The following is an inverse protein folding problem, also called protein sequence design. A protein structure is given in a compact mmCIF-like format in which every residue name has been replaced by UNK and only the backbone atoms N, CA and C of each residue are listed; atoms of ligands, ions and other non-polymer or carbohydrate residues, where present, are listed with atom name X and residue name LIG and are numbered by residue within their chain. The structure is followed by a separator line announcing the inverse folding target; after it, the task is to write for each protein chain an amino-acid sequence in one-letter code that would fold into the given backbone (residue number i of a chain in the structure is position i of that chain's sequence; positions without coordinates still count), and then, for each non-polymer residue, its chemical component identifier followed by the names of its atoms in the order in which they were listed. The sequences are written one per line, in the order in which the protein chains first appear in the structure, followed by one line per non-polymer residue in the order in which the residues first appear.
data_IF_677318104834
#
_entry.id   IF_677318104834
#
_cell.length_a   1.000
_cell.length_b   1.000
_cell.length_c   1.000
_cell.angle_alpha   90.00
_cell.angle_beta   90.00
_cell.angle_gamma   90.00
#
_symmetry.space_group_name_H-M   'P 1'
#
loop_
_entity.id
_entity.type
_entity.pdbx_description
1 polymer ?
#
# COMPACT_ATOMS: atom_id res chain seq x y z
N UNK A 1 -4.90 9.89 52.70
CA UNK A 1 -4.04 10.28 51.67
C UNK A 1 -3.68 8.76 50.62
N UNK A 2 -3.16 7.73 51.52
CA UNK A 2 -3.07 6.29 50.59
C UNK A 2 -4.38 5.93 49.60
N UNK A 3 -5.72 6.02 50.30
CA UNK A 3 -6.82 5.70 48.93
C UNK A 3 -7.09 6.56 47.98
N UNK A 4 -6.44 8.23 47.97
CA UNK A 4 -6.69 8.78 46.88
C UNK A 4 -5.74 9.06 45.77
N UNK A 5 -4.56 8.36 46.31
CA UNK A 5 -3.14 8.22 45.33
C UNK A 5 -3.57 6.62 44.26
N UNK A 6 -4.14 5.85 45.15
CA UNK A 6 -4.39 4.95 44.52
C UNK A 6 -6.17 4.96 43.72
N UNK A 7 -6.81 5.84 43.64
CA UNK A 7 -7.35 6.32 42.65
C UNK A 7 -6.95 6.77 41.84
N UNK A 8 -5.83 8.02 42.09
CA UNK A 8 -5.69 8.80 41.08
C UNK A 8 -4.84 7.26 39.80
N UNK A 9 -3.92 6.74 40.65
CA UNK A 9 -3.06 5.54 39.71
C UNK A 9 -3.98 4.86 38.82
N UNK A 10 -5.44 4.55 39.16
CA UNK A 10 -6.44 4.13 38.60
C UNK A 10 -6.92 4.97 36.88
N UNK A 11 -7.08 6.24 37.44
CA UNK A 11 -7.55 7.23 36.61
C UNK A 11 -6.56 7.21 35.77
N UNK A 12 -4.95 7.38 35.99
CA UNK A 12 -4.49 7.36 35.01
C UNK A 12 -3.86 6.12 34.27
N UNK A 13 -4.12 5.10 34.60
CA UNK A 13 -4.17 3.58 33.99
C UNK A 13 -4.84 3.55 32.57
N UNK A 14 -6.17 4.23 32.80
CA UNK A 14 -7.58 4.71 31.92
C UNK A 14 -7.09 5.21 30.80
N UNK A 15 -6.18 5.87 30.68
CA UNK A 15 -6.06 7.01 29.88
C UNK A 15 -4.68 6.56 28.41
N UNK A 16 -4.46 5.22 28.75
CA UNK A 16 -3.56 5.04 27.44
C UNK A 16 -4.45 4.47 26.76
N UNK A 17 -5.01 6.11 25.51
CA UNK A 17 -5.49 5.69 24.07
C UNK A 17 -4.53 5.08 23.42
N UNK A 18 -4.47 3.51 22.91
CA UNK A 18 -3.58 3.15 22.02
C UNK A 18 -4.31 3.78 20.47
N UNK A 19 -3.27 3.88 19.96
CA UNK A 19 -3.60 4.62 18.43
C UNK A 19 -3.95 3.61 17.62
N UNK A 20 -5.03 3.66 16.83
CA UNK A 20 -5.85 2.21 16.16
C UNK A 20 -4.65 1.80 15.16
N UNK A 21 -4.75 0.93 14.48
CA UNK A 21 -3.74 0.74 13.41
C UNK A 21 -4.72 0.23 12.55
N UNK A 22 -3.90 0.14 10.76
CA UNK A 22 -4.41 -0.04 9.81
C UNK A 22 -3.12 -1.05 9.38
N UNK A 23 -3.22 -2.41 9.92
CA UNK A 23 -2.12 -3.43 9.51
C UNK A 23 -2.22 -3.63 7.93
N UNK A 24 -1.35 -3.77 6.88
CA UNK A 24 -0.82 -4.09 5.69
C UNK A 24 -0.06 -5.07 5.59
N UNK A 25 -0.82 -5.81 5.00
CA UNK A 25 -0.12 -6.94 4.67
C UNK A 25 -0.23 -7.21 3.34
N UNK A 26 1.15 -6.82 2.76
CA UNK A 26 1.09 -6.76 0.66
C UNK A 26 2.10 -7.55 0.61
N UNK A 27 1.78 -8.83 -0.22
CA UNK A 27 2.63 -9.70 -0.75
C UNK A 27 2.80 -9.94 -2.43
N UNK A 28 3.65 -9.73 -3.21
CA UNK A 28 3.42 -9.30 -4.57
C UNK A 28 4.81 -9.77 -5.21
N UNK A 29 4.47 -10.68 -6.38
CA UNK A 29 5.60 -11.09 -7.04
C UNK A 29 6.14 -10.15 -8.24
N UNK A 30 6.85 -9.66 -7.47
CA UNK A 30 7.59 -8.29 -9.01
C UNK A 30 8.76 -9.18 -9.70
N UNK A 31 9.25 -10.19 -9.32
CA UNK A 31 10.54 -10.93 -9.87
C UNK A 31 10.17 -11.95 -10.98
N UNK A 32 8.67 -12.60 -11.17
CA UNK A 32 8.66 -13.62 -11.70
C UNK A 32 8.79 -12.77 -13.15
N UNK A 33 9.66 -14.16 -14.03
CA UNK A 33 9.84 -13.61 -15.23
C UNK A 33 8.29 -13.29 -16.64
N UNK A 34 7.57 -14.09 -15.92
CA UNK A 34 6.24 -13.73 -17.35
C UNK A 34 5.19 -12.78 -16.30
N UNK A 35 4.99 -12.39 -15.27
CA UNK A 35 4.03 -11.41 -14.51
C UNK A 35 4.90 -10.19 -13.56
N UNK A 36 5.88 -10.40 -13.60
CA UNK A 36 6.66 -9.59 -12.17
C UNK A 36 6.82 -7.76 -13.21
N UNK A 37 6.53 -7.92 -14.40
CA UNK A 37 6.11 -6.69 -14.92
C UNK A 37 4.57 -5.72 -14.81
N UNK A 38 3.62 -6.87 -14.86
CA UNK A 38 2.63 -6.78 -14.64
C UNK A 38 2.39 -6.67 -13.37
N UNK A 39 2.96 -7.54 -12.20
CA UNK A 39 2.53 -7.53 -11.12
C UNK A 39 2.95 -5.91 -9.92
N UNK A 40 4.03 -5.31 -10.80
CA UNK A 40 4.79 -3.75 -10.09
C UNK A 40 4.02 -3.30 -10.92
N UNK A 41 3.28 -2.94 -11.85
CA UNK A 41 2.40 -1.89 -12.37
C UNK A 41 0.58 -2.33 -11.44
N UNK A 42 0.69 -3.77 -11.10
CA UNK A 42 -0.65 -3.91 -10.36
C UNK A 42 -0.72 -3.30 -8.82
N UNK A 43 0.50 -3.19 -7.96
CA UNK A 43 1.02 -2.90 -7.11
C UNK A 43 1.08 -1.40 -7.11
N UNK A 44 1.84 -0.93 -8.21
CA UNK A 44 1.50 0.94 -7.98
C UNK A 44 -0.02 1.17 -8.46
N UNK A 45 -0.71 0.41 -8.60
CA UNK A 45 -2.04 0.97 -8.68
C UNK A 45 -3.06 0.87 -7.93
N UNK A 46 -2.81 -0.30 -7.12
CA UNK A 46 -3.03 -0.74 -5.90
C UNK A 46 -2.73 0.29 -4.67
N UNK A 47 -1.33 0.55 -4.53
CA UNK A 47 -1.40 1.76 -3.47
C UNK A 47 -1.29 2.66 -3.80
N UNK A 48 -1.41 3.14 -5.03
CA UNK A 48 -2.17 4.93 -5.45
C UNK A 48 -3.43 5.24 -5.19
N UNK A 49 -4.39 4.29 -5.58
CA UNK A 49 -5.76 4.18 -5.71
C UNK A 49 -6.89 3.40 -4.21
N UNK A 50 -5.77 2.51 -4.07
CA UNK A 50 -6.41 2.01 -2.45
C UNK A 50 -6.09 1.84 -1.26
N UNK A 51 -4.90 1.77 -1.24
CA UNK A 51 -4.32 1.42 0.27
C UNK A 51 -3.88 3.18 0.86
N UNK A 52 -3.75 4.23 -0.45
CA UNK A 52 -3.10 5.13 0.04
C UNK A 52 -4.70 6.10 0.66
N UNK A 53 -5.35 6.13 -0.10
CA UNK A 53 -6.71 6.52 0.06
C UNK A 53 -7.29 5.96 1.44
N UNK A 54 -7.66 5.14 1.96
CA UNK A 54 -8.11 3.87 2.83
C UNK A 54 -7.03 4.87 3.93
N UNK A 55 -5.80 4.82 3.50
CA UNK A 55 -5.01 5.38 4.63
C UNK A 55 -5.16 6.85 4.94
N UNK A 56 -5.07 7.69 4.14
CA UNK A 56 -5.71 9.34 4.00
C UNK A 56 -6.88 9.57 4.61
N UNK A 57 -8.24 8.50 4.48
CA UNK A 57 -9.35 9.05 5.27
C UNK A 57 -9.48 8.39 6.34
N UNK A 58 -8.86 7.59 6.84
CA UNK A 58 -8.82 7.01 8.44
C UNK A 58 -7.39 7.99 9.03
N UNK A 59 -6.48 8.32 8.53
CA UNK A 59 -5.60 9.32 9.24
C UNK A 59 -6.51 10.30 10.05
N UNK A 60 -7.88 11.09 9.61
CA UNK A 60 -8.29 11.70 10.35
C UNK A 60 -9.39 11.40 11.32
N UNK A 61 -9.46 9.80 11.50
CA UNK A 61 -10.06 9.66 12.27
C UNK A 61 -9.01 8.80 13.55
N UNK A 62 -7.61 9.25 14.08
CA UNK A 62 -6.63 8.74 14.54
C UNK A 62 -6.01 7.04 14.27
N UNK A 63 -6.05 6.40 13.04
CA UNK A 63 -5.56 5.80 12.39
C UNK A 63 -4.14 5.63 12.40
N UNK A 64 -3.26 5.41 12.39
CA UNK A 64 -1.94 4.98 11.72
C UNK A 64 -1.68 3.78 10.83
N UNK A 65 -0.82 3.78 9.94
CA UNK A 65 -0.63 3.09 9.01
C UNK A 65 0.59 2.02 9.14
N UNK A 66 0.33 0.62 9.29
CA UNK A 66 1.41 0.09 9.12
C UNK A 66 1.46 -1.28 8.38
N UNK A 67 2.42 -0.41 7.27
CA UNK A 67 2.52 -1.27 5.99
C UNK A 67 3.59 -2.18 5.91
N UNK A 68 3.55 -3.59 6.27
CA UNK A 68 4.38 -4.70 5.88
C UNK A 68 4.50 -5.18 4.18
N UNK A 69 5.21 -4.64 3.91
CA UNK A 69 5.67 -5.33 1.96
C UNK A 69 6.26 -6.14 1.72
N UNK A 70 5.89 -7.00 1.05
CA UNK A 70 6.98 -8.42 0.96
C UNK A 70 6.67 -8.32 -0.68
N UNK A 71 7.97 -7.92 -1.85
CA UNK A 71 8.27 -8.12 -2.82
C UNK A 71 9.64 -9.05 -2.89
N UNK A 72 10.13 -9.38 -4.25
CA UNK A 72 11.38 -9.49 -4.37
C UNK A 72 11.64 -10.75 -3.53
N UNK A 73 13.38 -10.74 -3.45
CA UNK A 73 13.78 -11.60 -2.85
C UNK A 73 13.02 -11.65 -0.92
N UNK A 74 12.31 -10.85 -0.91
CA UNK A 74 11.49 -10.87 0.69
C UNK A 74 10.06 -11.81 0.56
N UNK A 75 9.32 -12.24 -0.89
CA UNK A 75 8.26 -12.95 -0.87
C UNK A 75 8.97 -14.10 -0.63
N UNK A 76 8.22 -14.92 0.27
CA UNK A 76 8.49 -16.08 0.63
C UNK A 76 7.30 -16.74 1.78
N UNK A 77 7.27 -18.34 1.46
CA UNK A 77 6.71 -18.50 2.54
C UNK A 77 6.59 -18.49 4.12
N UNK A 78 7.96 -18.46 4.40
CA UNK A 78 8.70 -17.86 5.89
C UNK A 78 8.40 -16.44 6.48
N UNK A 79 8.88 -15.53 5.12
CA UNK A 79 8.01 -14.39 5.69
C UNK A 79 6.75 -14.36 5.71
N UNK A 80 6.16 -14.84 5.31
CA UNK A 80 4.11 -15.10 5.14
C UNK A 80 3.73 -15.59 6.33
N UNK A 81 4.30 -16.30 7.17
CA UNK A 81 4.17 -17.13 7.92
C UNK A 81 4.23 -16.37 9.37
N UNK A 82 6.24 -15.41 9.58
CA UNK A 82 6.14 -14.65 10.73
C UNK A 82 5.54 -13.43 10.39
N UNK A 83 5.50 -12.87 9.20
CA UNK A 83 4.34 -11.55 9.08
C UNK A 83 3.47 -11.59 10.06
N UNK A 84 2.48 -12.81 9.24
CA UNK A 84 1.39 -13.00 10.53
C UNK A 84 1.38 -13.35 11.64
N UNK A 85 2.79 -14.10 12.40
CA UNK A 85 2.67 -14.81 13.60
C UNK A 85 3.10 -13.49 14.31
N UNK A 86 3.64 -12.66 14.04
CA UNK A 86 4.67 -11.63 14.81
C UNK A 86 3.50 -10.13 14.65
N UNK A 87 2.38 -10.33 13.70
CA UNK A 87 1.86 -9.49 14.26
C UNK A 87 0.68 -9.21 15.55
N UNK A 88 0.51 -7.85 15.86
CA UNK A 88 0.10 -7.88 17.19
C UNK A 88 -1.01 -6.94 16.73
N UNK A 89 -2.12 -7.18 17.08
CA UNK A 89 -3.39 -6.43 16.81
C UNK A 89 -4.34 -6.25 18.33
N UNK A 90 -4.67 -4.97 18.34
CA UNK A 90 -5.97 -4.30 18.98
C UNK A 90 -6.95 -4.90 18.83
N UNK A 91 -8.21 -4.77 19.24
CA UNK A 91 -9.50 -4.92 19.14
C UNK A 91 -10.27 -4.10 17.98
N UNK A 92 -10.09 -2.72 18.02
CA UNK A 92 -10.36 -1.98 17.12
C UNK A 92 -9.16 -1.55 15.93
N UNK A 93 -8.79 -2.44 15.84
CA UNK A 93 -7.11 -2.32 14.15
C UNK A 93 -8.15 -3.14 13.48
N UNK A 94 -7.24 -2.59 12.20
CA UNK A 94 -8.03 -3.33 10.74
C UNK A 94 -6.64 -4.23 10.41
N UNK A 95 -6.98 -5.06 9.71
CA UNK A 95 -5.84 -5.94 8.88
C UNK A 95 -6.40 -6.19 7.80
N UNK A 96 -5.63 -5.63 6.79
CA UNK A 96 -5.70 -5.79 5.13
C UNK A 96 -4.37 -6.75 4.69
N UNK A 97 -4.49 -7.68 3.69
CA UNK A 97 -3.90 -8.41 3.44
C UNK A 97 -4.51 -8.64 2.14
N UNK A 98 -3.20 -8.43 1.14
CA UNK A 98 -3.30 -8.23 -0.19
C UNK A 98 -2.25 -9.62 -0.86
N UNK A 99 -2.73 -9.95 -2.06
CA UNK A 99 -1.62 -10.83 -2.54
C UNK A 99 -1.30 -10.63 -4.49
N UNK A 100 -0.56 -10.36 -4.95
CA UNK A 100 -0.89 -10.56 -6.19
C UNK A 100 0.48 -11.46 -6.36
N UNK A 101 -0.08 -12.26 -7.34
CA UNK A 101 1.17 -13.22 -8.18
C UNK A 101 0.64 -14.49 -8.75
N UNK A 102 1.28 -15.62 -8.68
CA UNK A 102 0.92 -17.32 -9.29
C UNK A 102 0.10 -17.39 -8.36
N UNK A 103 -1.08 -18.66 -8.84
CA UNK A 103 -1.34 -19.27 -7.50
C UNK A 103 -2.06 -20.83 -8.48
N UNK A 104 -2.41 -21.41 -7.74
CA UNK A 104 -3.47 -22.52 -8.06
C UNK A 104 -3.88 -23.29 -7.41
N UNK A 105 -4.54 -24.71 -7.58
CA UNK A 105 -4.47 -25.82 -6.70
C UNK A 105 -4.05 -27.34 -7.08
N UNK A 106 -4.30 -27.60 -6.38
CA UNK A 106 -3.72 -29.36 -6.68
C UNK A 106 -5.02 -30.17 -7.09
N UNK A 107 -4.42 -31.12 -8.11
CA UNK A 107 -5.59 -31.34 -8.94
C UNK A 107 -6.59 -32.46 -8.62
N UNK A 108 -7.91 -32.20 -8.82
CA UNK A 108 -9.29 -33.09 -8.01
C UNK A 108 -8.90 -32.37 -6.26
N UNK A 109 -8.34 -31.39 -6.10
CA UNK A 109 -8.57 -30.79 -4.43
C UNK A 109 -9.94 -30.27 -4.61
N UNK A 110 -10.88 -30.92 -3.58
CA UNK A 110 -12.16 -30.29 -3.47
C UNK A 110 -12.61 -29.66 -2.37
N UNK A 111 -11.24 -29.47 -1.22
CA UNK A 111 -11.07 -29.09 0.33
C UNK A 111 -11.75 -27.65 0.52
N UNK A 112 -11.25 -27.01 -0.73
CA UNK A 112 -12.07 -25.70 -0.58
C UNK A 112 -12.14 -24.92 -1.84
N UNK A 113 -12.37 -23.60 -2.50
CA UNK A 113 -13.11 -23.47 -3.11
C UNK A 113 -11.84 -22.04 -3.74
N UNK A 114 -10.96 -21.83 -2.35
CA UNK A 114 -9.60 -20.75 -2.31
C UNK A 114 -8.52 -21.50 -3.12
N UNK A 115 -7.84 -20.64 -3.82
CA UNK A 115 -6.29 -21.13 -4.20
C UNK A 115 -5.32 -21.64 -3.39
N UNK A 116 -4.31 -21.88 -3.59
CA UNK A 116 -2.53 -22.01 -2.87
C UNK A 116 -1.89 -20.58 -3.52
N UNK A 117 -1.62 -19.31 -2.81
CA UNK A 117 -0.62 -18.96 -2.87
C UNK A 117 0.67 -18.96 -3.47
N UNK A 118 1.46 -18.59 -4.68
CA UNK A 118 3.02 -19.21 -4.86
C UNK A 118 3.66 -18.13 -4.34
N UNK A 119 4.54 -18.24 -3.42
CA UNK A 119 5.31 -17.33 -2.22
C UNK A 119 6.84 -17.57 -2.64
N UNK A 120 7.03 -17.32 -4.04
CA UNK A 120 8.57 -17.39 -4.49
C UNK A 120 8.30 -18.26 -5.89
N UNK A 121 9.87 -17.80 -6.50
CA UNK A 121 10.26 -18.40 -7.92
C UNK A 121 10.36 -19.94 -8.26
N UNK A 122 9.18 -20.33 -7.43
CA UNK A 122 9.15 -22.42 -7.84
C UNK A 122 7.52 -22.35 -7.10
N UNK A 123 6.80 -22.55 -8.81
CA UNK A 123 5.63 -22.74 -8.41
C UNK A 123 5.08 -24.10 -7.34
N UNK A 124 5.59 -25.04 -7.62
CA UNK A 124 5.27 -26.40 -5.93
C UNK A 124 5.73 -26.68 -5.12
N UNK A 125 6.84 -25.49 -4.98
CA UNK A 125 7.53 -26.22 -3.26
C UNK A 125 7.23 -24.58 -2.16
N UNK A 126 6.48 -23.97 -2.82
CA UNK A 126 6.59 -22.78 -1.92
C UNK A 126 4.47 -22.12 -1.62
N UNK A 127 4.02 -23.20 -1.40
CA UNK A 127 2.31 -22.73 -1.88
C UNK A 127 1.98 -22.80 -0.06
N UNK A 128 0.95 -21.99 0.07
CA UNK A 128 0.27 -21.03 1.02
C UNK A 128 -1.53 -21.47 0.84
N UNK A 129 -1.96 -22.10 1.71
CA UNK A 129 -3.47 -21.58 0.97
C UNK A 129 -3.88 -20.16 1.41
N UNK A 130 -4.82 -19.76 0.85
CA UNK A 130 -5.16 -18.50 1.37
C UNK A 130 -6.35 -18.52 2.62
N UNK A 131 -7.08 -19.58 2.76
CA UNK A 131 -7.74 -19.44 3.31
C UNK A 131 -7.20 -19.92 4.94
N UNK A 132 -6.02 -20.62 5.02
CA UNK A 132 -5.31 -20.56 6.06
C UNK A 132 -4.60 -18.99 6.43
N UNK A 133 -4.50 -18.76 5.55
CA UNK A 133 -3.73 -16.92 5.80
C UNK A 133 -5.20 -16.18 6.46
N UNK A 134 -6.59 -16.18 5.68
CA UNK A 134 -7.72 -15.93 6.22
C UNK A 134 -7.76 -16.78 7.73
N UNK A 135 -7.99 -17.89 8.28
CA UNK A 135 -7.84 -17.85 9.38
C UNK A 135 -6.96 -17.48 10.64
N UNK A 136 -5.94 -17.77 9.80
CA UNK A 136 -5.08 -16.96 10.89
C UNK A 136 -4.46 -15.73 11.30
N UNK A 137 -5.25 -14.47 10.44
CA UNK A 137 -5.87 -13.21 10.69
C UNK A 137 -6.92 -13.23 11.19
N UNK A 138 -7.93 -14.18 10.62
CA UNK A 138 -9.37 -13.98 11.50
C UNK A 138 -8.69 -14.19 13.07
N UNK A 139 -7.67 -14.99 13.74
CA UNK A 139 -7.92 -15.60 14.79
C UNK A 139 -7.00 -14.08 15.63
N UNK A 140 -6.42 -13.45 14.92
CA UNK A 140 -6.13 -11.61 15.47
C UNK A 140 -6.74 -11.22 16.55
N UNK A 141 -8.62 -11.16 16.20
CA UNK A 141 -8.81 -10.29 17.13
C UNK A 141 -9.31 -9.15 16.33
N UNK A 142 -8.99 -8.86 15.21
CA UNK A 142 -8.83 -7.12 14.67
C UNK A 142 -10.38 -6.52 14.60
N UNK A 143 -10.92 -5.39 14.63
CA UNK A 143 -11.88 -4.94 14.02
C UNK A 143 -12.65 -5.53 13.21
N UNK A 144 -12.04 -5.49 11.88
CA UNK A 144 -12.27 -5.65 10.47
C UNK A 144 -10.58 -6.40 10.22
N UNK A 145 -11.49 -7.33 9.47
CA UNK A 145 -9.64 -8.37 8.71
C UNK A 145 -10.51 -8.35 7.10
N UNK A 146 -9.29 -7.87 6.27
CA UNK A 146 -9.79 -8.53 4.99
C UNK A 146 -8.74 -9.07 4.16
N UNK A 147 -8.82 -9.83 3.50
CA UNK A 147 -7.96 -11.05 2.69
C UNK A 147 -8.25 -10.92 1.58
N UNK A 148 -7.39 -10.88 0.64
CA UNK A 148 -7.58 -10.90 -0.87
C UNK A 148 -6.53 -11.22 -1.49
N UNK A 149 -6.91 -12.54 -2.08
CA UNK A 149 -6.06 -13.17 -3.04
C UNK A 149 -6.33 -13.12 -4.37
N UNK A 150 -5.33 -12.73 -5.26
CA UNK A 150 -5.24 -12.27 -6.30
C UNK A 150 -4.03 -13.05 -7.43
N UNK A 151 -4.83 -14.28 -7.57
CA UNK A 151 -3.94 -15.70 -8.51
C UNK A 151 -5.22 -16.78 -9.47
N UNK A 152 -4.39 -17.03 -9.88
CA UNK A 152 -5.00 -18.26 -10.53
C UNK A 152 -5.29 -19.18 -9.12
N UNK A 153 -6.24 -20.02 -9.51
CA UNK A 153 -7.22 -20.95 -9.34
C UNK A 153 -7.36 -22.33 -9.78
N UNK A 154 -6.40 -22.10 -11.03
CA UNK A 154 -6.73 -23.64 -11.88
C UNK A 154 -5.57 -24.57 -11.41
N UNK A 155 -6.12 -26.38 -11.63
CA UNK A 155 -5.10 -27.01 -11.76
C UNK A 155 -4.01 -27.26 -12.63
N UNK A 156 -3.94 -26.74 -13.37
CA UNK A 156 -2.36 -26.63 -14.28
C UNK A 156 -2.23 -25.10 -14.11
N UNK A 157 -0.34 -24.62 -14.81
CA UNK A 157 0.10 -23.36 -15.12
C UNK A 157 -0.89 -22.98 -15.87
N UNK A 158 -1.62 -22.35 -15.59
CA UNK A 158 -2.38 -21.48 -16.32
C UNK A 158 -1.83 -20.40 -17.52
N UNK A 159 -1.57 -20.08 -18.50
CA UNK A 159 -0.74 -19.01 -19.33
C UNK A 159 -2.37 -17.92 -19.25
N UNK A 160 -1.40 -17.08 -18.60
CA UNK A 160 -2.23 -15.65 -18.37
C UNK A 160 -2.85 -15.09 -19.63
N UNK A 161 -4.77 -15.25 -19.43
CA UNK A 161 -4.76 -15.37 -21.20
C UNK A 161 -5.31 -13.49 -21.11
N UNK A 162 -4.56 -13.33 -21.72
CA UNK A 162 -4.88 -11.18 -22.27
C UNK A 162 -6.26 -11.35 -22.24
N UNK A 163 -6.76 -10.68 -21.73
CA UNK A 163 -8.04 -10.47 -22.25
C UNK A 163 -8.24 -8.64 -22.22
N UNK A 164 -8.49 -8.13 -22.81
CA UNK A 164 -8.52 -6.35 -23.33
C UNK A 164 -9.90 -5.53 -22.82
N UNK A 165 -10.28 -5.90 -21.51
CA UNK A 165 -11.31 -4.60 -21.20
C UNK A 165 -10.26 -2.99 -21.32
N UNK A 166 -11.51 -2.31 -22.25
CA UNK A 166 -11.19 -0.94 -21.78
C UNK A 166 -11.71 -0.21 -20.17
N UNK A 167 -10.93 -0.44 -19.88
CA UNK A 167 -11.21 0.36 -18.57
C UNK A 167 -10.49 1.87 -18.28
N UNK A 168 -10.98 3.00 -18.71
CA UNK A 168 -10.17 3.94 -18.04
C UNK A 168 -10.82 4.65 -16.95
N UNK A 169 -9.40 4.13 -15.84
CA UNK A 169 -9.63 4.60 -14.26
C UNK A 169 -9.31 6.42 -14.08
N UNK A 170 -10.59 6.82 -14.62
CA UNK A 170 -10.20 8.40 -13.66
C UNK A 170 -9.21 8.96 -13.72
N UNK A 171 -8.23 9.54 -14.58
CA UNK A 171 -7.38 10.24 -13.76
C UNK A 171 -7.43 11.37 -12.33
N UNK A 172 -8.26 10.94 -11.70
CA UNK A 172 -9.41 11.77 -10.70
C UNK A 172 -8.15 12.44 -10.24
N UNK A 173 -8.54 13.88 -9.74
CA UNK A 173 -7.75 14.99 -8.77
C UNK A 173 -7.19 14.16 -7.67
N UNK A 174 -6.31 13.79 -6.57
CA UNK A 174 -6.46 13.39 -5.55
C UNK A 174 -6.27 14.27 -3.96
N UNK A 175 -7.04 15.17 -4.55
CA UNK A 175 -7.88 16.06 -2.87
C UNK A 175 -9.01 15.46 -3.56
N UNK A 176 -9.03 14.39 -1.84
CA UNK A 176 -10.48 13.83 -1.60
C UNK A 176 -10.75 14.93 -1.17
N UNK A 177 -12.62 14.84 -0.86
CA UNK A 177 -13.17 15.27 -0.14
C UNK A 177 -13.55 15.34 0.87
N UNK A 178 -14.14 15.89 1.77
CA UNK A 178 -14.55 15.61 3.26
C UNK A 178 -15.73 14.18 2.69
N UNK A 179 -16.54 14.76 1.63
CA UNK A 179 -17.93 13.54 1.56
C UNK A 179 -17.18 12.15 0.84
N UNK A 180 -16.33 11.96 0.11
CA UNK A 180 -15.64 10.76 -0.51
C UNK A 180 -14.62 9.81 0.91
N UNK A 181 -13.89 11.09 2.00
CA UNK A 181 -13.33 10.49 2.61
C UNK A 181 -14.33 9.91 4.05
N UNK A 182 -15.35 10.38 4.13
CA UNK A 182 -16.58 9.69 4.77
C UNK A 182 -17.10 8.47 4.28
N UNK A 183 -17.39 8.87 2.90
CA UNK A 183 -17.57 6.73 2.12
C UNK A 183 -16.38 5.85 2.59
N UNK A 184 -15.48 6.23 2.49
CA UNK A 184 -14.49 5.34 2.96
C UNK A 184 -14.17 4.89 4.38
N UNK A 185 -14.30 5.77 4.94
CA UNK A 185 -14.43 5.75 6.59
C UNK A 185 -15.96 4.85 7.23
N UNK A 186 -16.99 4.95 6.42
CA UNK A 186 -18.01 4.02 6.43
C UNK A 186 -17.50 2.60 6.12
N UNK A 187 -17.14 2.35 4.88
CA UNK A 187 -16.90 1.32 4.69
C UNK A 187 -15.73 0.30 5.54
N UNK A 188 -14.63 1.37 5.77
CA UNK A 188 -13.73 0.38 6.88
C UNK A 188 -13.95 0.35 8.42
N UNK A 189 -14.94 1.65 9.00
CA UNK A 189 -15.14 1.88 10.49
C UNK A 189 -17.14 1.23 10.93
N UNK A 190 -17.54 1.45 10.11
CA UNK A 190 -18.88 0.89 10.10
C UNK A 190 -18.99 -0.58 10.26
N UNK A 191 -18.43 -1.52 9.66
CA UNK A 191 -18.02 -2.82 9.67
C UNK A 191 -17.16 -3.15 11.00
N UNK A 192 -17.83 -4.46 11.10
CA UNK A 192 -16.84 -5.30 11.95
C UNK A 192 -17.06 -7.16 11.41
N UNK A 193 -15.75 -7.64 11.68
CA UNK A 193 -15.97 -8.63 11.10
C UNK A 193 -14.61 -9.07 9.90
N UNK A 194 -15.12 -10.11 9.08
CA UNK A 194 -14.17 -10.81 7.93
C UNK A 194 -14.40 -10.62 6.64
N UNK A 195 -13.31 -10.64 6.05
CA UNK A 195 -13.65 -10.69 4.27
C UNK A 195 -12.34 -11.49 4.10
N UNK A 196 -12.89 -12.41 2.70
CA UNK A 196 -12.51 -13.43 2.23
C UNK A 196 -12.54 -13.36 1.02
N UNK A 197 -11.67 -13.24 -0.27
CA UNK A 197 -11.93 -12.94 -1.40
C UNK A 197 -10.83 -13.84 -2.05
N UNK A 198 -10.92 -14.47 -3.31
CA UNK A 198 -10.23 -15.16 -4.25
C UNK A 198 -10.36 -14.08 -5.60
N UNK A 199 -9.68 -13.79 -6.62
CA UNK A 199 -9.88 -13.21 -7.80
C UNK A 199 -10.42 -14.16 -8.95
N UNK A 200 -9.95 -15.78 -8.70
CA UNK A 200 -10.93 -16.87 -9.24
C UNK A 200 -11.45 -17.64 -8.70
N UNK A 201 -13.20 -18.22 -9.66
CA UNK A 201 -13.28 -19.86 -9.36
C UNK A 201 -12.22 -20.97 -9.35
N UNK A 202 -12.59 -22.13 -8.35
CA UNK A 202 -11.97 -23.03 -8.91
C UNK A 202 -11.74 -23.46 -10.61
N UNK A 203 -10.71 -23.98 -11.18
CA UNK A 203 -10.77 -24.03 -12.48
C UNK A 203 -10.84 -22.99 -13.10
N UNK A 204 -10.41 -21.95 -12.95
CA UNK A 204 -10.12 -21.00 -13.30
C UNK A 204 -8.86 -19.95 -13.50
N UNK A 205 -8.32 -19.28 -14.40
CA UNK A 205 -7.11 -18.38 -14.33
C UNK A 205 -7.82 -17.04 -13.80
N UNK A 206 -6.30 -16.11 -13.40
CA UNK A 206 -6.75 -14.85 -13.09
C UNK A 206 -6.08 -13.93 -14.37
N UNK A 207 -6.52 -13.46 -14.80
CA UNK A 207 -6.57 -12.46 -15.98
C UNK A 207 -6.05 -11.54 -15.69
N UNK A 208 -5.30 -10.77 -17.01
CA UNK A 208 -4.78 -9.63 -17.05
C UNK A 208 -5.22 -8.63 -17.99
N UNK A 209 -5.59 -7.45 -17.83
CA UNK A 209 -6.29 -6.39 -18.46
C UNK A 209 -5.63 -5.29 -18.55
N UNK A 210 -6.19 -4.53 -19.57
CA UNK A 210 -5.33 -3.26 -20.57
C UNK A 210 -6.13 -2.31 -20.03
N UNK A 211 -5.08 -1.10 -19.41
CA UNK A 211 -6.25 0.23 -19.09
C UNK A 211 -5.24 1.29 -19.64
N UNK A 212 -5.80 2.53 -19.11
CA UNK A 212 -4.92 3.34 -19.52
C UNK A 212 -3.52 3.92 -18.55
N UNK A 213 -3.78 2.96 -17.72
CA UNK A 213 -2.54 2.73 -16.64
C UNK A 213 -1.80 1.75 -17.18
N UNK A 214 -2.01 0.90 -17.87
CA UNK A 214 -1.28 -0.03 -18.14
C UNK A 214 -1.91 -1.31 -18.32
N UNK A 215 -0.89 -2.64 -18.70
CA UNK A 215 -1.50 -3.61 -18.46
C UNK A 215 -1.61 -4.44 -16.88
N UNK A 216 -2.05 -4.98 -16.13
CA UNK A 216 -1.90 -5.60 -15.28
C UNK A 216 -3.27 -6.18 -14.38
N UNK A 217 -3.08 -6.92 -13.52
CA UNK A 217 -4.39 -8.29 -12.86
C UNK A 217 -5.71 -7.62 -13.15
N UNK A 218 -6.54 -7.93 -13.90
CA UNK A 218 -7.86 -7.67 -13.97
C UNK A 218 -8.77 -7.30 -12.73
N UNK A 219 -8.85 -8.09 -11.59
CA UNK A 219 -9.47 -8.15 -10.54
C UNK A 219 -8.85 -6.87 -9.78
N UNK A 220 -7.31 -6.53 -9.91
CA UNK A 220 -6.81 -5.06 -9.06
C UNK A 220 -8.01 -3.84 -9.92
N UNK A 221 -7.10 -4.22 -11.30
CA UNK A 221 -8.11 -2.99 -12.38
C UNK A 221 -9.65 -2.59 -11.89
N UNK A 222 -10.31 -3.66 -11.99
CA UNK A 222 -11.72 -3.26 -11.34
C UNK A 222 -11.86 -3.34 -10.12
N UNK A 223 -11.16 -3.75 -9.11
CA UNK A 223 -11.57 -3.16 -7.63
C UNK A 223 -11.10 -2.18 -7.58
N UNK A 224 -9.84 -1.29 -8.10
CA UNK A 224 -9.98 0.12 -7.87
C UNK A 224 -10.97 0.65 -8.33
N UNK A 225 -11.33 0.41 -9.99
CA UNK A 225 -12.19 1.31 -10.53
C UNK A 225 -13.76 1.49 -9.91
N UNK A 226 -14.06 0.09 -9.38
CA UNK A 226 -15.73 0.13 -8.11
C UNK A 226 -15.34 0.78 -6.79
N UNK A 227 -14.12 0.81 -6.54
CA UNK A 227 -13.74 1.82 -5.72
C UNK A 227 -13.31 2.70 -5.98
N UNK A 228 -13.23 3.84 -6.92
CA UNK A 228 -13.67 4.77 -7.31
C UNK A 228 -15.36 5.18 -7.01
N UNK A 229 -15.71 4.42 -7.98
CA UNK A 229 -17.42 4.71 -7.52
C UNK A 229 -17.63 4.69 -6.30
N UNK A 230 -17.39 4.05 -5.23
CA UNK A 230 -18.00 3.79 -3.83
C UNK A 230 -17.37 5.25 -3.74
N UNK A 231 -16.36 5.72 -3.69
CA UNK A 231 -16.05 6.94 -3.17
C UNK A 231 -16.66 8.31 -3.66
N UNK A 232 -16.89 8.25 -5.07
CA UNK A 232 -17.41 9.30 -5.91
C UNK A 232 -19.37 9.23 -5.18
N UNK A 233 -19.88 7.69 -3.90
CA UNK A 233 -20.96 7.93 -3.78
C UNK A 233 -22.00 7.41 -5.40
N UNK A 234 -21.63 6.68 -6.14
CA UNK A 234 -22.09 6.26 -7.37
C UNK A 234 -22.52 4.55 -6.60
N UNK A 235 -21.51 4.08 -5.22
CA UNK A 235 -22.23 2.93 -4.89
C UNK A 235 -22.39 3.34 -3.32
N UNK A 236 -23.13 2.07 -2.55
CA UNK A 236 -23.58 1.97 -1.05
C UNK A 236 -21.87 1.77 -0.25
N UNK A 237 -21.18 2.35 0.32
CA UNK A 237 -20.14 1.95 1.19
C UNK A 237 -20.37 0.08 2.26
N UNK A 238 -20.13 -0.46 1.81
CA UNK A 238 -20.51 -1.77 1.52
C UNK A 238 -19.66 -2.62 1.36
N UNK A 239 -18.98 -3.60 2.35
CA UNK A 239 -17.80 -4.55 1.70
C UNK A 239 -19.22 -5.46 0.46
N UNK A 240 -20.41 -5.94 0.87
CA UNK A 240 -20.87 -6.94 -0.43
C UNK A 240 -21.46 -5.70 -1.56
N UNK A 241 -21.66 -4.67 -1.66
CA UNK A 241 -21.88 -3.88 -2.41
C UNK A 241 -20.68 -3.83 -3.16
N UNK A 242 -19.58 -3.23 -3.35
CA UNK A 242 -17.99 -3.26 -3.55
C UNK A 242 -17.42 -4.40 -4.36
N UNK A 243 -17.67 -5.76 -3.48
CA UNK A 243 -17.14 -7.39 -3.93
C UNK A 243 -18.53 -7.46 -4.62
N UNK A 244 -19.47 -7.09 -4.63
CA UNK A 244 -20.88 -8.04 -5.25
C UNK A 244 -20.81 -7.30 -7.42
N UNK A 245 -20.51 -6.32 -7.19
CA UNK A 245 -20.27 -5.27 -8.07
C UNK A 245 -18.57 -5.48 -8.97
N UNK A 246 -17.31 -5.62 -8.06
CA UNK A 246 -16.41 -6.16 -8.66
C UNK A 246 -16.14 -7.27 -9.29
N UNK A 247 -17.30 -8.21 -8.60
CA UNK A 247 -17.10 -9.47 -9.27
C UNK A 247 -18.24 -9.58 -10.44
N UNK A 248 -19.23 -8.38 -10.69
CA UNK A 248 -20.59 -8.67 -11.79
C UNK A 248 -19.35 -7.94 -13.06
N UNK A 249 -18.26 -7.15 -12.92
CA UNK A 249 -17.64 -6.46 -13.38
C UNK A 249 -16.47 -7.41 -13.99
N UNK A 250 -16.17 -8.03 -13.47
CA UNK A 250 -14.89 -8.82 -13.63
C UNK A 250 -15.46 -10.25 -14.54
N UNK A 251 -16.55 -10.57 -14.10
CA UNK A 251 -17.75 -11.45 -15.09
C UNK A 251 -18.01 -10.90 -16.54
N UNK A 252 -18.27 -9.71 -16.59
CA UNK A 252 -18.64 -8.91 -17.74
C UNK A 252 -17.47 -8.97 -18.34
N UNK A 253 -16.92 -8.29 -18.17
CA UNK A 253 -14.99 -8.07 -19.06
C UNK A 253 -14.21 -9.28 -19.31
N UNK A 254 -14.55 -10.18 -18.35
CA UNK A 254 -13.61 -11.90 -19.26
C UNK A 254 -14.31 -12.39 -20.01
N UNK A 255 -16.08 -12.19 -19.82
CA UNK A 255 -16.99 -13.17 -20.07
C UNK A 255 -17.17 -14.33 -19.53
N UNK A 256 -17.21 -14.26 -18.04
CA UNK A 256 -16.99 -15.20 -17.27
C UNK A 256 -16.02 -15.90 -17.26
N UNK A 257 -14.92 -15.91 -17.94
CA UNK A 257 -13.60 -16.55 -17.60
C UNK A 257 -13.15 -16.34 -16.67
N UNK A 258 -13.13 -15.59 -15.98
CA UNK A 258 -12.89 -15.31 -14.73
C UNK A 258 -14.24 -14.92 -13.48
N UNK A 259 -13.76 -15.79 -12.41
CA UNK A 259 -15.40 -15.22 -11.81
C UNK A 259 -14.59 -15.38 -10.06
N UNK A 260 -14.94 -14.06 -9.58
CA UNK A 260 -13.86 -14.25 -8.29
C UNK A 260 -14.67 -14.39 -7.35
N UNK A 261 -14.64 -15.25 -6.01
CA UNK A 261 -15.64 -15.52 -5.18
C UNK A 261 -15.47 -14.89 -3.83
N UNK A 262 -16.58 -14.35 -3.08
CA UNK A 262 -15.68 -14.04 -1.59
C UNK A 262 -16.73 -14.17 -0.75
N UNK A 263 -16.65 -14.48 0.37
CA UNK A 263 -17.20 -13.97 1.42
C UNK A 263 -17.25 -13.69 2.66
N UNK A 264 -18.48 -12.55 3.15
CA UNK A 264 -18.40 -11.46 4.14
C UNK A 264 -18.98 -11.92 5.09
N UNK A 265 -18.20 -12.21 6.47
CA UNK A 265 -18.92 -12.01 7.92
C UNK A 265 -18.73 -10.64 8.68
N UNK A 266 -19.11 -9.65 8.14
CA UNK A 266 -19.32 -8.45 8.73
C UNK A 266 -20.48 -8.02 8.86
N UNK A 267 -20.68 -7.30 9.81
CA UNK A 267 -21.66 -7.12 10.68
C UNK A 267 -21.62 -4.96 10.57
N UNK A 268 -22.60 -4.65 10.22
CA UNK A 268 -22.76 -2.62 10.48
C UNK A 268 -22.93 -2.86 11.89
N UNK A 269 -22.20 -1.93 12.73
CA UNK A 269 -22.31 -1.18 13.95
C UNK A 269 -21.36 0.57 13.74
N UNK A 270 -21.32 0.79 15.00
CA UNK A 270 -21.71 2.43 14.99
C UNK A 270 -19.76 2.48 15.02
N UNK A 271 -19.60 2.98 14.13
CA UNK A 271 -17.81 3.41 14.30
C UNK A 271 -17.37 3.67 15.62
N UNK A 272 -15.77 3.00 16.15
CA UNK A 272 -15.20 3.25 17.15
C UNK A 272 -15.59 4.59 17.54
N UNK A 273 -16.15 4.76 18.78
CA UNK A 273 -16.11 6.63 19.75
C UNK A 273 -14.80 6.46 19.97
N UNK A 274 -14.33 7.54 19.08
CA UNK A 274 -13.19 8.46 19.65
C UNK A 274 -13.12 9.18 20.84
N UNK A 275 -12.39 8.25 22.03
CA UNK A 275 -12.43 8.81 22.60
C UNK A 275 -11.83 10.66 22.32
N UNK A 276 -12.51 11.80 22.75
CA UNK A 276 -12.40 13.15 22.26
C UNK A 276 -10.70 13.13 23.28
N UNK A 277 -9.73 13.76 22.74
CA UNK A 277 -9.20 14.35 22.85
C UNK A 277 -9.31 15.64 23.75
N UNK A 278 -9.51 15.26 25.34
CA UNK A 278 -9.84 16.62 25.78
C UNK A 278 -9.39 18.01 25.51
N UNK A 279 -9.38 18.84 25.04
CA UNK A 279 -8.83 20.09 24.31
C UNK A 279 -8.70 20.72 25.93
N UNK A 280 -7.33 20.86 26.15
CA UNK A 280 -6.51 22.07 26.70
C UNK A 280 -7.27 22.97 26.96
N UNK A 281 -7.58 23.75 28.25
CA UNK A 281 -8.45 24.60 28.76
C UNK A 281 -7.92 26.00 27.69
N UNK A 282 -8.62 26.62 26.76
CA UNK A 282 -8.55 27.83 25.84
C UNK A 282 -7.93 28.37 27.35
N UNK A 283 -6.84 29.03 26.98
CA UNK A 283 -6.21 30.69 27.25
C UNK A 283 -6.62 31.44 26.96
N UNK A 284 -7.28 32.29 27.98
CA UNK A 284 -7.79 33.66 27.22
C UNK A 284 -7.14 34.20 26.18
N UNK A 285 -7.77 34.80 25.55
CA UNK A 285 -7.18 36.19 24.64
C UNK A 285 -6.32 37.21 25.80
N UNK A 286 -4.96 37.43 25.56
CA UNK A 286 -3.99 38.42 25.89
C UNK A 286 -3.26 39.24 24.54
N UNK A 287 -4.01 40.31 24.26
CA UNK A 287 -3.51 41.53 23.10
C UNK A 287 -2.19 41.32 22.61
N UNK A 288 -1.74 41.54 21.01
CA UNK A 288 -0.53 41.82 20.57
C UNK A 288 -0.27 43.07 21.14
N UNK A 289 1.28 43.02 21.09
CA UNK A 289 2.38 44.02 21.02
C UNK A 289 2.98 43.80 19.49
N UNK A 290 3.04 44.70 18.92
CA UNK A 290 3.33 45.36 17.47
C UNK A 290 5.27 45.00 17.76
N UNK A 291 6.00 44.16 16.79
CA UNK A 291 7.10 44.68 16.44
C UNK A 291 8.43 44.62 17.04
N UNK A 292 8.97 43.73 16.94
CA UNK A 292 10.55 43.94 16.39
C UNK A 292 11.33 42.43 15.66
N UNK A 293 11.67 42.44 14.81
CA UNK A 293 12.72 41.75 14.15
C UNK A 293 14.24 42.07 15.09
N UNK A 294 14.78 40.86 15.39
CA UNK A 294 16.48 40.87 15.27
C UNK A 294 16.82 39.79 15.86
N UNK A 295 17.64 38.72 14.91
CA UNK A 295 18.42 37.99 15.25
C UNK A 295 18.74 36.41 15.52
N UNK A 296 18.50 35.57 14.44
CA UNK A 296 18.87 34.34 14.38
C UNK A 296 19.14 33.24 13.02
N UNK A 297 20.02 34.25 12.15
CA UNK A 297 19.02 33.47 10.45
C UNK A 297 20.84 32.95 9.76
N UNK A 298 22.11 32.64 10.49
CA UNK A 298 23.05 32.22 9.77
C UNK A 298 22.91 31.15 10.02
N UNK A 299 22.81 30.31 10.62
CA UNK A 299 23.14 28.85 10.82
C UNK A 299 21.95 27.89 10.29
N UNK A 300 20.42 27.95 10.04
CA UNK A 300 19.50 27.46 9.41
C UNK A 300 19.73 27.73 8.04
N UNK A 301 20.24 29.08 7.35
CA UNK A 301 20.49 29.33 6.09
C UNK A 301 21.77 28.49 5.37
N UNK A 302 22.92 28.25 6.62
CA UNK A 302 23.69 27.13 6.17
C UNK A 302 23.34 25.91 6.02
N UNK A 303 22.25 25.39 6.93
CA UNK A 303 22.31 23.90 6.16
C UNK A 303 21.10 23.50 5.28
N UNK A 304 20.34 24.73 5.44
CA UNK A 304 19.65 24.85 4.15
C UNK A 304 20.06 24.62 2.67
N UNK A 305 21.58 25.05 2.49
CA UNK A 305 22.20 25.42 1.47
C UNK A 305 23.25 24.66 1.16
N UNK A 306 23.37 23.97 2.63
CA UNK A 306 23.93 22.86 2.23
C UNK A 306 23.46 21.33 1.77
N UNK A 307 22.11 20.92 2.19
CA UNK A 307 21.13 19.94 1.45
C UNK A 307 20.35 20.55 0.09
N UNK A 308 20.47 21.85 -0.49
CA UNK A 308 20.17 22.16 -1.60
C UNK A 308 21.15 21.34 -2.48
N UNK A 309 22.61 21.79 -1.99
CA UNK A 309 23.66 21.66 -3.13
C UNK A 309 23.55 19.89 -3.02
N UNK A 310 23.35 19.14 -1.60
CA UNK A 310 23.22 17.70 -1.80
C UNK A 310 22.41 17.27 -2.89
N UNK A 311 20.72 17.75 -2.85
CA UNK A 311 19.98 17.49 -3.76
C UNK A 311 20.30 17.74 -4.89
N UNK A 312 20.95 19.11 -5.31
CA UNK A 312 21.60 19.13 -6.94
C UNK A 312 22.41 18.04 -7.12
N UNK A 313 23.39 17.45 -6.53
CA UNK A 313 24.40 16.43 -6.87
C UNK A 313 23.81 15.01 -7.08
N UNK A 314 22.82 14.66 -6.35
CA UNK A 314 21.97 13.77 -6.72
C UNK A 314 21.01 13.69 -7.75
N UNK A 315 20.73 14.40 -7.87
CA UNK A 315 20.13 15.03 -9.44
C UNK A 315 20.87 14.67 -10.85
N UNK A 316 21.69 15.52 -10.50
CA UNK A 316 22.74 15.24 -11.64
C UNK A 316 22.86 13.38 -11.64
N UNK A 317 23.31 12.62 -10.77
CA UNK A 317 23.71 11.68 -10.45
C UNK A 317 22.15 10.54 -11.36
N UNK A 318 21.24 10.25 -11.23
CA UNK A 318 19.52 10.48 -11.51
C UNK A 318 19.30 10.45 -12.60
N UNK A 319 19.74 12.10 -13.35
CA UNK A 319 19.90 12.26 -15.06
C UNK A 319 20.96 11.49 -15.83
N UNK A 320 21.93 10.76 -15.09
CA UNK A 320 22.86 9.87 -15.60
C UNK A 320 22.31 8.18 -15.29
N UNK A 321 21.80 8.20 -14.55
CA UNK A 321 21.56 6.84 -14.31
C UNK A 321 19.66 6.80 -14.94
N UNK A 322 19.75 7.58 -15.85
CA UNK A 322 18.20 7.36 -16.29
C UNK A 322 18.61 7.69 -18.06
N UNK A 323 19.82 7.94 -18.53
CA UNK A 323 20.14 8.31 -19.71
C UNK A 323 20.66 7.03 -20.07
N UNK A 324 19.26 6.21 -20.86
CA UNK A 324 19.72 5.08 -21.55
C UNK A 324 20.57 5.31 -23.13
N UNK A 325 21.20 6.30 -23.30
CA UNK A 325 22.37 6.08 -24.61
C UNK A 325 23.67 5.98 -23.66
N UNK A 326 23.80 5.42 -22.56
CA UNK A 326 24.77 4.88 -21.63
C UNK A 326 24.57 4.12 -21.09
N UNK A 327 25.45 2.63 -21.72
CA UNK A 327 25.41 1.36 -21.27
C UNK A 327 24.80 0.71 -20.03
N UNK A 328 24.38 0.06 -19.54
CA UNK A 328 23.23 -0.93 -18.84
C UNK A 328 24.91 -0.91 -17.42
N UNK A 329 25.93 -1.40 -17.98
CA UNK A 329 26.89 -1.66 -17.29
C UNK A 329 27.73 -0.88 -16.62
N UNK A 330 27.96 0.60 -17.09
CA UNK A 330 28.31 1.91 -16.75
C UNK A 330 27.30 2.44 -15.48
N UNK A 331 25.94 2.56 -15.93
CA UNK A 331 24.88 3.11 -15.31
C UNK A 331 25.26 2.24 -13.98
N UNK A 332 25.18 0.86 -13.79
CA UNK A 332 25.39 0.29 -12.40
C UNK A 332 26.84 0.47 -11.70
N UNK A 333 27.84 0.57 -12.60
CA UNK A 333 29.31 0.96 -11.86
C UNK A 333 28.93 2.62 -11.26
N UNK A 334 28.27 3.24 -11.62
CA UNK A 334 27.94 4.54 -11.12
C UNK A 334 26.91 4.63 -9.92
N UNK A 335 25.74 3.65 -10.10
CA UNK A 335 25.10 3.14 -8.87
C UNK A 335 25.72 2.87 -7.90
N UNK A 336 26.72 1.58 -7.82
CA UNK A 336 27.29 1.27 -6.46
C UNK A 336 27.95 2.43 -6.36
N UNK A 337 28.73 2.90 -6.62
CA UNK A 337 29.56 4.23 -6.03
C UNK A 337 28.82 5.22 -5.36
N UNK A 338 27.50 5.74 -6.32
CA UNK A 338 26.43 6.81 -5.42
C UNK A 338 26.02 6.16 -4.05
N UNK A 339 25.34 4.79 -4.67
CA UNK A 339 25.00 4.36 -3.06
C UNK A 339 25.95 4.15 -1.87
N UNK A 340 27.08 3.92 -1.87
CA UNK A 340 28.29 3.60 -1.27
C UNK A 340 28.04 4.61 -0.60
N UNK A 341 28.45 5.94 -1.58
CA UNK A 341 28.97 7.08 -0.96
C UNK A 341 27.94 7.63 -0.19
N UNK A 342 26.39 7.82 -0.24
CA UNK A 342 25.52 8.61 0.53
C UNK A 342 24.34 7.58 0.80
N UNK A 343 25.26 6.23 1.62
CA UNK A 343 23.71 5.34 2.51
C UNK A 343 24.52 5.89 3.73
N UNK A 344 24.95 6.23 4.35
CA UNK A 344 24.75 7.06 5.28
C UNK A 344 24.07 8.06 6.01
N UNK A 345 23.87 9.07 4.37
CA UNK A 345 23.23 10.16 4.58
C UNK A 345 21.30 10.03 4.37
N UNK A 346 21.06 8.69 3.74
CA UNK A 346 19.92 8.70 3.01
C UNK A 346 19.63 7.42 3.42
N UNK A 347 18.60 7.40 4.61
CA UNK A 347 17.91 6.08 4.87
C UNK A 347 16.99 4.93 3.62
N UNK A 348 16.17 6.15 2.91
CA UNK A 348 14.77 5.97 2.01
C UNK A 348 14.46 6.72 0.97
N UNK A 349 14.35 6.33 -0.32
CA UNK A 349 13.29 7.15 -1.30
C UNK A 349 11.81 6.90 -0.73
N UNK A 350 11.33 8.02 -1.27
CA UNK A 350 10.17 7.61 -1.24
C UNK A 350 9.26 8.37 -2.72
N UNK A 351 8.88 7.37 -3.52
CA UNK A 351 8.20 7.74 -4.94
C UNK A 351 6.89 8.46 -4.77
N UNK A 352 6.69 9.74 -5.26
CA UNK A 352 5.32 9.96 -5.29
C UNK A 352 4.91 10.21 -6.59
N UNK A 353 3.88 9.90 -6.76
CA UNK A 353 2.81 10.05 -7.85
C UNK A 353 2.81 11.56 -8.67
N UNK A 354 2.97 10.82 -9.94
CA UNK A 354 3.43 12.47 -10.84
C UNK A 354 2.26 13.18 -11.24
N UNK A 355 0.81 12.77 -10.72
CA UNK A 355 -0.09 13.78 -10.40
C UNK A 355 -0.67 14.94 -9.26
N UNK A 356 -0.08 14.12 -8.32
CA UNK A 356 0.05 14.48 -6.91
C UNK A 356 1.09 14.00 -6.16
N UNK A 357 1.03 14.57 -4.72
CA UNK A 357 2.41 14.37 -3.85
C UNK A 357 2.10 13.31 -2.97
N UNK A 358 1.85 12.38 -3.13
CA UNK A 358 1.27 10.70 -2.22
C UNK A 358 2.32 10.18 -2.64
N UNK A 359 3.31 10.06 -1.66
CA UNK A 359 3.98 8.40 -1.64
C UNK A 359 3.11 7.38 -2.37
N UNK A 360 3.43 6.89 -3.31
CA UNK A 360 3.28 5.55 -4.09
C UNK A 360 4.20 3.94 -3.95
N UNK A 361 4.97 4.87 -3.27
CA UNK A 361 6.61 3.65 -3.31
C UNK A 361 7.49 4.38 -1.89
N UNK A 362 8.15 3.32 -1.43
CA UNK A 362 9.23 3.29 -0.13
C UNK A 362 9.73 2.37 -0.63
N UNK A 363 11.18 2.67 -0.91
CA UNK A 363 12.26 1.83 -0.99
C UNK A 363 13.25 2.16 0.39
N UNK A 364 14.44 0.91 0.21
CA UNK A 364 15.43 1.45 0.58
C UNK A 364 16.66 2.39 -0.53
N UNK A 365 17.01 2.93 0.35
CA UNK A 365 18.20 3.69 -0.97
C UNK A 365 18.72 3.01 -2.03
N UNK A 366 19.58 2.03 -1.32
CA UNK A 366 19.86 1.09 -2.42
C UNK A 366 19.10 -0.11 -3.45
N UNK A 367 17.83 -0.18 -2.67
CA UNK A 367 16.93 -1.16 -4.21
C UNK A 367 16.37 0.27 -5.38
N UNK A 368 16.17 0.99 -4.37
CA UNK A 368 15.94 2.28 -5.60
C UNK A 368 17.03 2.18 -6.54
N UNK A 369 18.02 2.83 -6.21
CA UNK A 369 19.19 3.19 -7.05
C UNK A 369 19.48 1.84 -8.15
N UNK A 370 19.56 0.79 -7.14
CA UNK A 370 19.34 -0.65 -7.92
C UNK A 370 18.35 -0.43 -9.56
N UNK A 371 17.17 -0.63 -9.16
CA UNK A 371 16.01 -0.74 -9.79
C UNK A 371 15.96 0.90 -11.13
N UNK A 372 16.73 2.32 -10.62
CA UNK A 372 16.56 3.03 -11.59
C UNK A 372 17.84 2.83 -12.35
N UNK A 373 18.70 2.16 -12.06
CA UNK A 373 20.09 2.28 -13.00
C UNK A 373 19.98 0.88 -13.97
N UNK A 374 18.88 -0.10 -14.20
CA UNK A 374 18.50 -1.17 -14.58
C UNK A 374 17.34 -0.72 -15.45
N UNK A 375 16.71 0.26 -15.19
CA UNK A 375 15.26 0.72 -15.68
C UNK A 375 15.75 0.71 -17.68
N UNK A 376 14.57 0.60 -18.19
CA UNK A 376 14.75 0.87 -19.83
C UNK A 376 13.86 1.80 -20.25
N UNK A 377 12.77 1.94 -19.15
CA UNK A 377 11.41 2.33 -19.23
C UNK A 377 11.68 3.88 -18.53
N UNK A 378 12.80 4.02 -17.87
CA UNK A 378 12.56 5.18 -16.35
C UNK A 378 13.38 6.70 -17.57
N UNK A 379 12.62 7.79 -17.99
CA UNK A 379 13.13 8.59 -18.64
C UNK A 379 13.92 9.77 -17.53
N UNK A 380 13.47 9.94 -16.34
CA UNK A 380 13.73 10.81 -15.63
C UNK A 380 13.32 10.36 -13.74
N UNK A 381 14.75 10.85 -12.77
CA UNK A 381 13.77 11.39 -11.41
C UNK A 381 13.64 12.51 -11.00
N UNK A 382 12.74 12.93 -10.71
CA UNK A 382 12.76 14.20 -10.31
C UNK A 382 12.98 14.17 -8.88
N UNK A 383 13.85 15.22 -8.08
CA UNK A 383 13.75 15.09 -6.67
C UNK A 383 12.69 16.28 -6.11
N UNK A 384 11.77 15.91 -5.55
CA UNK A 384 10.75 17.17 -5.06
C UNK A 384 11.32 17.42 -3.43
N UNK A 385 11.91 16.73 -2.90
CA UNK A 385 12.41 17.69 -1.85
C UNK A 385 13.34 16.03 -0.77
N UNK A 386 12.87 16.47 0.75
CA UNK A 386 13.50 15.42 1.42
C UNK A 386 12.87 15.55 2.64
N UNK A 387 13.31 14.55 3.72
CA UNK A 387 12.06 14.70 4.96
C UNK A 387 13.80 13.90 5.71
N UNK A 388 14.23 15.27 7.32
CA UNK A 388 14.50 14.48 7.88
C UNK A 388 14.21 13.46 9.00
N UNK A 389 14.92 12.31 8.91
CA UNK A 389 14.37 11.09 9.98
C UNK A 389 14.69 11.54 11.78
N UNK A 390 14.05 10.82 12.68
CA UNK A 390 14.61 10.84 14.08
C UNK A 390 16.06 10.93 14.13
N UNK A 391 16.61 9.28 13.68
CA UNK A 391 17.69 9.56 13.16
C UNK A 391 19.25 10.27 12.43
N UNK A 392 18.55 11.45 12.11
CA UNK A 392 19.45 12.54 11.36
C UNK A 392 19.51 12.33 9.84
N UNK A 393 19.36 11.15 9.38
CA UNK A 393 19.33 10.47 8.27
C UNK A 393 18.20 11.22 7.07
N UNK A 394 18.29 11.29 5.93
CA UNK A 394 17.23 11.50 4.93
C UNK A 394 16.87 10.69 4.11
N UNK A 395 15.00 11.12 3.97
CA UNK A 395 14.45 10.10 3.04
C UNK A 395 14.19 11.01 1.78
N UNK A 396 14.98 10.84 0.77
CA UNK A 396 14.34 11.24 -0.39
C UNK A 396 12.94 11.13 -0.89
N UNK A 397 12.81 12.51 -1.45
CA UNK A 397 11.30 12.42 -2.07
C UNK A 397 11.09 12.76 -3.56
N UNK A 398 11.11 11.99 -4.20
CA UNK A 398 11.25 11.55 -5.99
C UNK A 398 10.32 11.28 -6.60
N UNK A 399 10.02 11.87 -7.63
CA UNK A 399 8.81 11.25 -8.87
C UNK A 399 8.96 10.39 -9.98
N UNK A 400 9.19 9.72 -10.38
CA UNK A 400 9.75 8.70 -11.46
C UNK A 400 8.55 9.28 -12.84
N UNK A 401 9.86 9.38 -13.61
CA UNK A 401 9.07 10.06 -15.04
C UNK A 401 9.76 8.94 -16.18
N UNK A 402 8.40 8.04 -16.67
CA UNK A 402 8.64 7.29 -17.65
C UNK A 402 8.34 7.73 -18.76
N UNK A 403 9.27 7.08 -20.17
CA UNK A 403 8.93 7.15 -21.47
C UNK A 403 7.40 7.12 -21.77
N UNK A 404 6.98 7.68 -22.80
CA UNK A 404 6.07 6.88 -23.06
C UNK A 404 5.61 6.81 -24.25
#
# INVERSE_FOLDING_TARGET
MKKVIFLLSMLLMSAMTYAQTIHWLTFIDTKDENVGEIDILGRKVLYGRYINLINAALASKGYTANIQDYYDSRLSPENCKKAIQNLHCQPNDIIMFYYIGHGGRAINDKSTVYPQMCLGQSYNERMIPLDWVYNQLKSKGARLTVTIGMCCNSESKGLTSKIAPQFSPNNGNTYMTDQEAARIQELCLSYKGNVLVTSASPGQTSGCAESNLGYFDTYTNVLVHIFDALQKGELAPSWDALLAETKSTVNEVTKNRQTPIFETHVTKTSAPRQTAKKEAPQQENIEKPTSKQEGSTSDENAEEQTAQNLLNKIATIYDYLTDTSINEEDRIEVEQRFTQTYSDEISEVKVLSQDNDFVIDRSSFEDFNGRVATSRLLRKIAICGYLKSTNGKIALVVKEIYKK
#
